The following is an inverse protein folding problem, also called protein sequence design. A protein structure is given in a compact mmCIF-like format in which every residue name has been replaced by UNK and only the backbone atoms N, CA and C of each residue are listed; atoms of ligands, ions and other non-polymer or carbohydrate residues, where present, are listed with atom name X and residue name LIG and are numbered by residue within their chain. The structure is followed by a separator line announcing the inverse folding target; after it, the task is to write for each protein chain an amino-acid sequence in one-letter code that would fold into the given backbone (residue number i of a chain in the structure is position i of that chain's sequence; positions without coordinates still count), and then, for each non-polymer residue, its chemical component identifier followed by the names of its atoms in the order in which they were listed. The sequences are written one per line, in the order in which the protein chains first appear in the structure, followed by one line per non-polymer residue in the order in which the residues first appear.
data_IF_912241928505
#
_entry.id   IF_912241928505
#
_cell.length_a   1.000
_cell.length_b   1.000
_cell.length_c   1.000
_cell.angle_alpha   90.00
_cell.angle_beta   90.00
_cell.angle_gamma   90.00
#
_symmetry.space_group_name_H-M   'P 1'
#
loop_
_entity.id
_entity.type
_entity.pdbx_description
1 polymer ?
#
# COMPACT_ATOMS: atom_id res chain seq x y z
N UNK A 1 -22.64 -22.99 5.45
CA UNK A 1 -22.06 -23.20 4.67
C UNK A 1 -21.14 -21.46 4.65
N UNK A 2 -20.53 -20.95 5.52
CA UNK A 2 -20.09 -19.57 5.78
C UNK A 2 -20.00 -19.00 4.20
N UNK A 3 -20.53 -17.96 4.21
CA UNK A 3 -20.24 -17.07 2.56
C UNK A 3 -18.88 -16.69 2.89
N UNK A 4 -18.15 -16.39 1.73
CA UNK A 4 -16.85 -15.78 1.77
C UNK A 4 -17.38 -14.60 1.87
N UNK A 5 -16.31 -14.53 2.97
CA UNK A 5 -15.95 -12.91 3.61
C UNK A 5 -15.29 -11.77 2.98
N UNK A 6 -15.43 -10.60 2.41
CA UNK A 6 -14.79 -10.14 1.52
C UNK A 6 -14.19 -8.75 1.65
N UNK A 7 -12.63 -8.21 1.80
CA UNK A 7 -12.33 -6.83 2.23
C UNK A 7 -12.47 -6.06 1.04
N UNK A 8 -12.72 -5.05 0.94
CA UNK A 8 -13.09 -3.92 -0.50
C UNK A 8 -11.62 -3.17 -0.34
N UNK A 9 -10.55 -3.38 -0.43
CA UNK A 9 -9.58 -2.59 -0.41
C UNK A 9 -9.40 -1.26 -1.39
N UNK A 10 -9.64 -0.20 -0.95
CA UNK A 10 -10.10 1.02 -1.81
C UNK A 10 -8.79 2.14 -1.58
N UNK A 11 -7.66 1.77 -2.51
CA UNK A 11 -6.51 2.53 -2.30
C UNK A 11 -6.66 3.82 -3.75
N UNK A 12 -5.31 4.32 -3.71
CA UNK A 12 -5.10 5.73 -4.33
C UNK A 12 -4.68 7.26 -3.85
N UNK A 13 -3.60 7.70 -4.74
CA UNK A 13 -3.02 9.32 -4.12
C UNK A 13 -3.97 10.07 -3.35
N UNK A 14 -3.17 10.44 -2.73
CA UNK A 14 -3.89 12.18 -1.92
C UNK A 14 -4.88 12.78 -2.81
N UNK A 15 -5.95 13.14 -2.39
CA UNK A 15 -6.76 14.20 -3.22
C UNK A 15 -7.47 13.40 -4.22
N UNK A 16 -7.85 12.03 -4.22
CA UNK A 16 -8.41 11.19 -5.22
C UNK A 16 -9.89 10.79 -5.24
N UNK A 17 -10.30 11.25 -4.13
CA UNK A 17 -11.44 11.11 -3.83
C UNK A 17 -11.97 10.37 -3.00
N UNK A 18 -10.98 8.96 -2.45
CA UNK A 18 -10.98 7.94 -1.72
C UNK A 18 -12.45 8.05 -0.83
N UNK A 19 -12.84 9.35 -0.21
CA UNK A 19 -13.18 9.11 1.28
C UNK A 19 -14.19 8.82 0.91
N UNK A 20 -15.12 9.78 -0.59
CA UNK A 20 -16.34 10.21 -1.15
C UNK A 20 -16.85 8.64 -1.46
N UNK A 21 -16.09 7.96 -2.36
CA UNK A 21 -16.20 6.63 -2.98
C UNK A 21 -16.28 5.46 -1.46
N UNK A 22 -15.14 5.52 -0.68
CA UNK A 22 -15.41 4.67 0.03
C UNK A 22 -16.98 4.43 0.87
N UNK A 23 -17.24 5.90 1.02
CA UNK A 23 -18.81 6.01 1.74
C UNK A 23 -19.62 5.62 1.12
N UNK A 24 -19.91 5.68 -0.53
CA UNK A 24 -20.40 4.84 -1.60
C UNK A 24 -20.63 3.66 -1.56
N UNK A 25 -19.21 2.79 -1.17
CA UNK A 25 -19.33 1.33 -1.62
C UNK A 25 -19.74 0.68 -0.45
N UNK A 26 -19.29 1.76 1.22
CA UNK A 26 -19.32 1.05 2.22
C UNK A 26 -21.59 1.18 2.77
N UNK A 27 -22.46 2.76 2.16
CA UNK A 27 -23.58 2.22 2.07
C UNK A 27 -24.12 1.30 1.00
N UNK A 28 -24.44 1.35 -0.28
CA UNK A 28 -24.79 -0.33 -0.89
C UNK A 28 -24.30 -1.86 -0.36
N UNK A 29 -22.86 -1.66 0.11
CA UNK A 29 -22.53 -2.81 0.68
C UNK A 29 -23.24 -2.94 2.66
N UNK A 30 -23.77 -1.69 2.96
CA UNK A 30 -24.76 -1.94 4.46
C UNK A 30 -23.50 -2.11 5.52
N UNK A 31 -21.90 -1.69 4.86
CA UNK A 31 -20.68 -2.15 5.90
C UNK A 31 -20.22 -0.73 6.54
N UNK A 32 -18.96 -1.00 6.92
CA UNK A 32 -18.34 -0.18 7.47
C UNK A 32 -17.18 0.20 7.28
N UNK A 33 -16.12 1.18 7.52
CA UNK A 33 -15.13 1.80 6.71
C UNK A 33 -13.84 1.61 7.79
N UNK A 34 -12.75 0.57 7.51
CA UNK A 34 -11.68 0.70 8.51
C UNK A 34 -10.54 1.47 7.54
N UNK A 35 -10.35 2.63 8.35
CA UNK A 35 -9.60 4.10 7.75
C UNK A 35 -8.15 3.16 8.02
N UNK A 36 -7.05 3.35 6.26
CA UNK A 36 -6.06 2.28 6.90
C UNK A 36 -4.74 3.97 6.61
N UNK A 37 -4.89 4.92 6.50
CA UNK A 37 -4.08 6.11 6.48
C UNK A 37 -3.83 6.40 8.10
N UNK A 38 -2.09 6.27 8.45
CA UNK A 38 -1.48 6.05 9.24
C UNK A 38 -1.23 7.45 9.98
N UNK A 39 -1.92 8.76 8.93
CA UNK A 39 -1.90 9.97 10.00
C UNK A 39 -3.18 10.56 10.70
N UNK A 40 -4.59 9.97 9.99
CA UNK A 40 -5.64 10.27 10.32
C UNK A 40 -5.85 9.49 11.71
N UNK A 41 -4.73 8.80 12.28
CA UNK A 41 -4.94 8.17 13.57
C UNK A 41 -5.02 8.97 14.90
N UNK A 42 -4.24 10.29 14.32
CA UNK A 42 -3.74 11.11 15.58
C UNK A 42 -5.24 11.93 15.85
N UNK A 43 -5.66 12.40 17.12
CA UNK A 43 -6.58 13.29 17.29
C UNK A 43 -5.90 14.71 17.07
N UNK A 44 -4.65 15.12 17.06
CA UNK A 44 -4.42 16.05 16.95
C UNK A 44 -4.23 16.87 15.94
N UNK A 45 -4.48 15.98 14.85
CA UNK A 45 -4.25 16.13 13.38
C UNK A 45 -5.15 16.04 12.77
N UNK A 46 -5.86 17.33 11.84
CA UNK A 46 -7.09 16.84 11.16
C UNK A 46 -7.15 17.73 10.12
N UNK A 47 -6.65 18.89 10.06
CA UNK A 47 -6.89 19.96 8.74
C UNK A 47 -5.66 19.32 7.74
N UNK A 48 -4.23 19.16 8.33
CA UNK A 48 -3.19 18.88 7.55
C UNK A 48 -3.14 17.20 7.09
N UNK A 49 -4.12 16.39 7.47
CA UNK A 49 -4.16 14.86 7.20
C UNK A 49 -5.39 14.24 6.24
N UNK A 50 -6.24 15.68 6.24
CA UNK A 50 -7.41 15.70 5.35
C UNK A 50 -8.54 14.59 5.92
N UNK A 51 -8.34 14.38 7.27
CA UNK A 51 -9.74 13.40 7.73
C UNK A 51 -11.04 13.75 7.05
N UNK A 52 -11.66 12.59 7.12
CA UNK A 52 -13.15 12.80 6.77
C UNK A 52 -14.00 13.40 7.33
N UNK A 53 -14.62 14.59 6.78
CA UNK A 53 -15.41 15.74 7.59
C UNK A 53 -16.23 14.66 8.81
N UNK A 54 -16.97 15.64 10.36
CA UNK A 54 -17.97 15.02 10.74
C UNK A 54 -19.10 14.64 10.31
N UNK A 55 -19.46 15.92 8.66
CA UNK A 55 -20.67 14.99 8.21
C UNK A 55 -20.59 13.49 7.30
N UNK A 56 -19.19 13.73 6.44
CA UNK A 56 -18.70 12.60 6.31
C UNK A 56 -18.92 11.49 6.79
N UNK A 57 -18.46 11.51 8.22
CA UNK A 57 -18.11 10.66 9.02
C UNK A 57 -19.73 9.90 10.18
N UNK A 58 -20.46 11.02 9.66
CA UNK A 58 -22.07 10.73 10.39
C UNK A 58 -22.89 9.75 9.48
N UNK A 59 -22.13 9.70 8.17
CA UNK A 59 -22.90 9.01 6.92
C UNK A 59 -22.43 7.03 7.12
N UNK A 60 -21.21 6.88 7.57
CA UNK A 60 -20.96 5.57 7.98
C UNK A 60 -19.99 5.85 8.46
N UNK A 61 -20.06 4.47 9.80
CA UNK A 61 -19.06 4.15 10.72
C UNK A 61 -17.15 4.24 10.31
N UNK A 62 -16.56 4.84 10.69
CA UNK A 62 -15.32 4.86 10.22
C UNK A 62 -14.46 4.78 11.11
N UNK A 63 -13.58 3.61 11.12
CA UNK A 63 -12.72 3.18 12.08
C UNK A 63 -11.37 3.68 12.23
N UNK A 64 -10.19 3.44 13.36
CA UNK A 64 -9.09 4.52 13.41
C UNK A 64 -8.81 5.59 12.94
N UNK A 65 -10.07 6.56 12.75
CA UNK A 65 -9.95 7.98 12.56
C UNK A 65 -9.82 8.35 14.33
N UNK A 66 -9.20 9.40 14.47
CA UNK A 66 -8.85 9.99 15.96
C UNK A 66 -9.00 8.83 16.92
N UNK A 67 -7.98 7.60 16.56
CA UNK A 67 -7.95 6.53 17.95
C UNK A 67 -6.93 6.52 18.58
N UNK A 68 -6.04 7.48 18.13
CA UNK A 68 -4.41 7.53 18.87
C UNK A 68 -4.24 9.29 19.61
N UNK A 69 -3.56 9.32 20.39
CA UNK A 69 -2.37 10.99 20.14
C UNK A 69 -1.93 10.77 19.34
N UNK A 70 -0.55 11.97 18.83
CA UNK A 70 0.46 11.54 18.32
C UNK A 70 1.74 11.61 19.24
N UNK A 71 1.42 11.22 20.58
CA UNK A 71 2.62 10.89 22.11
C UNK A 71 2.50 9.48 21.74
N UNK A 72 1.27 8.61 21.33
CA UNK A 72 1.05 7.36 21.43
C UNK A 72 2.28 5.89 20.76
N UNK A 73 3.13 5.59 20.66
CA UNK A 73 3.41 4.63 20.43
C UNK A 73 2.90 3.70 19.45
N UNK A 74 3.16 3.87 18.03
CA UNK A 74 1.99 2.95 17.12
C UNK A 74 2.71 2.67 15.67
N UNK A 75 3.03 1.21 15.73
CA UNK A 75 3.63 0.45 14.61
C UNK A 75 2.60 0.15 13.98
N UNK A 76 3.26 -0.53 12.28
CA UNK A 76 2.47 -1.15 11.35
C UNK A 76 2.01 -2.54 11.96
N UNK A 77 2.56 -2.88 12.58
CA UNK A 77 2.05 -4.16 12.99
C UNK A 77 1.78 -4.34 14.09
N UNK A 78 0.97 -2.98 14.83
CA UNK A 78 0.03 -3.07 16.29
C UNK A 78 -1.23 -2.16 15.25
N UNK A 79 -1.00 -1.85 14.05
CA UNK A 79 -2.37 -1.53 13.53
C UNK A 79 -2.57 -2.76 12.23
N UNK A 80 -1.87 -3.64 12.01
CA UNK A 80 -2.00 -5.00 11.59
C UNK A 80 -3.17 -5.97 12.63
N UNK A 81 -2.55 -5.81 13.85
CA UNK A 81 -3.06 -6.53 15.00
C UNK A 81 -4.50 -6.19 15.43
N UNK A 82 -4.52 -4.93 15.46
CA UNK A 82 -5.79 -4.42 15.68
C UNK A 82 -6.81 -4.24 15.08
N UNK A 83 -6.51 -4.29 13.61
CA UNK A 83 -7.36 -4.42 12.23
C UNK A 83 -7.81 -5.61 12.24
N UNK A 84 -7.10 -6.00 12.36
CA UNK A 84 -7.55 -8.24 12.16
C UNK A 84 -9.01 -8.51 13.12
N UNK A 85 -8.73 -8.32 14.63
CA UNK A 85 -9.50 -8.35 15.28
C UNK A 85 -10.31 -7.37 15.16
N UNK A 86 -10.89 -6.67 14.44
CA UNK A 86 -12.07 -6.10 13.90
C UNK A 86 -12.38 -6.16 13.01
N UNK A 87 -11.62 -6.72 11.75
CA UNK A 87 -12.40 -6.84 10.92
C UNK A 87 -12.98 -8.39 11.10
N UNK A 88 -12.30 -9.47 12.45
CA UNK A 88 -13.27 -10.59 12.72
C UNK A 88 -14.28 -9.93 12.56
N UNK A 89 -14.60 -9.32 14.07
CA UNK A 89 -15.63 -8.70 14.59
C UNK A 89 -16.86 -8.03 13.86
N UNK A 90 -16.51 -7.27 12.99
CA UNK A 90 -17.21 -6.85 11.73
C UNK A 90 -17.64 -8.17 10.90
N UNK A 91 -16.92 -9.14 10.41
CA UNK A 91 -17.23 -10.40 9.47
C UNK A 91 -18.25 -10.90 10.02
N UNK A 92 -18.32 -11.10 11.19
CA UNK A 92 -19.25 -11.99 11.88
C UNK A 92 -21.03 -11.75 11.66
N UNK A 93 -20.94 -10.29 11.23
CA UNK A 93 -22.57 -9.57 10.85
C UNK A 93 -22.66 -9.03 9.34
N UNK A 94 -21.37 -9.34 8.79
CA UNK A 94 -21.38 -8.57 7.64
C UNK A 94 -20.28 -9.37 6.57
N UNK A 95 -20.58 -9.80 5.49
CA UNK A 95 -19.96 -10.06 4.05
C UNK A 95 -18.97 -8.99 3.33
N UNK A 96 -19.22 -8.17 3.06
CA UNK A 96 -18.15 -6.82 2.94
C UNK A 96 -17.99 -5.97 4.65
N UNK A 97 -16.25 -5.98 4.03
CA UNK A 97 -16.16 -4.57 5.00
C UNK A 97 -14.88 -3.95 3.61
N UNK A 98 -15.06 -2.43 3.92
CA UNK A 98 -14.66 -1.29 2.62
C UNK A 98 -12.94 -0.88 4.02
N UNK A 99 -11.86 -1.00 3.27
CA UNK A 99 -10.77 -0.39 3.74
C UNK A 99 -10.45 0.69 2.76
N UNK A 100 -10.23 1.42 3.05
CA UNK A 100 -9.76 2.86 2.40
C UNK A 100 -8.49 3.70 3.23
N UNK A 101 -7.81 3.74 2.46
CA UNK A 101 -6.34 4.16 2.88
C UNK A 101 -5.36 4.81 1.49
N UNK A 102 -3.98 5.52 1.96
CA UNK A 102 -3.35 5.81 0.98
C UNK A 102 -1.85 5.31 1.71
N UNK A 103 -1.57 4.35 2.86
CA UNK A 103 -0.78 3.83 3.13
C UNK A 103 -0.18 2.57 2.58
N UNK A 104 0.40 2.19 1.44
CA UNK A 104 0.88 0.83 0.89
C UNK A 104 1.06 0.18 2.37
N UNK A 105 1.99 0.54 2.78
CA UNK A 105 2.66 -0.75 3.83
C UNK A 105 1.40 -0.99 5.23
N UNK A 106 0.86 -0.09 5.08
CA UNK A 106 -0.42 -0.72 5.93
C UNK A 106 -1.54 -1.34 5.52
N UNK A 107 -1.70 -1.49 4.20
CA UNK A 107 -2.77 -2.26 2.95
C UNK A 107 -1.81 -3.64 3.69
N UNK A 108 -0.93 -3.41 3.10
CA UNK A 108 0.11 -4.57 2.74
C UNK A 108 0.41 -5.69 4.16
N UNK A 109 0.05 -4.87 5.27
CA UNK A 109 0.46 -5.72 6.88
C UNK A 109 -0.70 -6.37 6.81
N UNK A 110 -2.29 -5.55 6.65
CA UNK A 110 -3.64 -6.14 6.89
C UNK A 110 -3.84 -7.01 5.78
N UNK A 111 -3.67 -7.42 4.54
CA UNK A 111 -3.78 -8.28 3.50
C UNK A 111 -2.76 -9.49 3.37
N UNK A 112 -1.54 -9.15 3.43
CA UNK A 112 -0.26 -10.01 3.26
C UNK A 112 0.28 -10.27 4.22
N UNK A 113 0.61 -9.40 5.66
CA UNK A 113 0.85 -9.30 6.58
C UNK A 113 2.22 -8.76 6.56
N UNK A 114 3.14 -9.13 7.25
CA UNK A 114 4.20 -8.59 7.86
C UNK A 114 5.30 -9.79 8.21
N UNK A 115 6.55 -9.40 7.66
CA UNK A 115 7.88 -10.09 8.36
C UNK A 115 8.14 -10.24 9.69
N UNK A 116 8.16 -10.94 10.18
CA UNK A 116 8.35 -11.23 11.88
C UNK A 116 9.87 -11.06 12.20
N UNK A 117 9.74 -9.62 12.16
CA UNK A 117 11.32 -9.16 13.28
C UNK A 117 11.21 -9.13 14.54
N UNK A 118 12.68 -9.46 14.82
CA UNK A 118 12.25 -9.86 16.40
C UNK A 118 12.95 -8.22 17.11
N UNK A 119 12.13 -7.94 18.51
CA UNK A 119 12.45 -7.30 19.38
C UNK A 119 14.11 -6.61 19.74
N UNK A 120 14.13 -5.24 18.92
CA UNK A 120 15.64 -4.81 19.14
C UNK A 120 15.53 -3.76 20.51
N UNK A 121 16.57 -4.06 21.53
CA UNK A 121 17.00 -3.64 22.81
C UNK A 121 17.05 -2.09 22.63
N UNK A 122 16.54 -1.63 23.13
CA UNK A 122 16.92 0.03 22.73
C UNK A 122 18.41 0.74 23.15
N UNK A 123 19.20 -0.27 23.97
CA UNK A 123 20.66 0.03 24.43
C UNK A 123 21.19 0.05 22.52
N UNK A 124 20.64 -0.92 21.59
CA UNK A 124 21.53 -1.16 20.78
C UNK A 124 20.94 -0.11 19.21
N UNK A 125 19.10 0.26 19.37
CA UNK A 125 19.49 1.38 18.50
C UNK A 125 20.06 2.53 18.71
N UNK A 126 19.76 3.04 19.95
CA UNK A 126 20.91 4.25 20.50
C UNK A 126 22.13 4.27 19.68
N UNK A 127 22.97 3.11 19.65
CA UNK A 127 24.48 2.64 19.72
C UNK A 127 24.18 2.96 17.92
N UNK A 128 23.64 2.62 17.50
CA UNK A 128 23.83 2.95 15.73
C UNK A 128 23.41 3.45 15.34
N UNK A 129 22.26 4.69 16.40
CA UNK A 129 22.46 5.68 15.74
C UNK A 129 23.22 7.06 16.13
N UNK A 130 23.77 6.63 17.13
CA UNK A 130 25.23 7.19 17.14
C UNK A 130 26.60 6.82 16.44
N UNK A 131 26.62 5.61 15.94
CA UNK A 131 27.13 4.91 15.09
C UNK A 131 27.42 6.09 13.86
N UNK A 132 25.79 6.59 13.53
CA UNK A 132 25.61 7.25 12.51
C UNK A 132 25.49 8.49 12.30
N UNK A 133 25.74 9.24 13.87
CA UNK A 133 25.93 10.37 13.79
C UNK A 133 27.28 10.68 13.69
N UNK A 134 28.16 10.02 14.20
CA UNK A 134 29.15 9.99 14.16
C UNK A 134 30.24 9.42 12.80
N UNK A 135 30.11 8.70 12.31
CA UNK A 135 30.71 7.97 11.26
C UNK A 135 30.06 8.18 9.92
N UNK A 136 28.63 8.36 9.81
CA UNK A 136 28.06 8.95 8.44
C UNK A 136 27.65 7.57 7.84
N UNK A 137 26.72 7.77 6.74
CA UNK A 137 25.91 6.72 5.68
C UNK A 137 27.55 5.84 5.37
N UNK A 138 28.57 6.22 5.35
CA UNK A 138 29.69 5.18 4.83
C UNK A 138 30.22 4.25 5.36
N UNK A 139 30.01 4.10 7.26
CA UNK A 139 30.06 3.11 7.81
C UNK A 139 28.58 2.36 7.92
N UNK A 140 27.42 2.47 7.74
CA UNK A 140 26.51 1.50 7.52
C UNK A 140 26.33 0.85 6.89
N UNK A 141 27.01 1.29 5.28
CA UNK A 141 26.90 0.78 4.01
C UNK A 141 27.69 -0.35 4.39
N UNK A 142 29.29 0.27 5.02
CA UNK A 142 29.77 -0.92 4.79
C UNK A 142 29.39 -2.36 5.76
N UNK A 143 29.30 -1.79 7.19
CA UNK A 143 28.24 -2.62 8.47
C UNK A 143 27.78 -3.64 7.96
N UNK A 144 26.84 -2.92 6.67
CA UNK A 144 25.28 -3.80 5.88
C UNK A 144 26.45 -4.76 5.83
N UNK A 145 26.85 -4.02 4.09
CA UNK A 145 28.08 -5.24 3.27
C UNK A 145 28.39 -6.78 3.92
N UNK A 146 28.94 -6.06 5.64
CA UNK A 146 30.22 -7.55 6.14
C UNK A 146 28.55 -8.44 6.51
N UNK A 147 27.58 -7.60 7.22
CA UNK A 147 27.00 -8.21 8.07
C UNK A 147 25.37 -8.85 7.24
N UNK A 148 25.14 -8.73 5.99
CA UNK A 148 24.42 -9.11 5.00
C UNK A 148 24.28 -8.65 3.74
N UNK A 149 25.56 -9.43 2.79
CA UNK A 149 25.57 -8.53 1.60
C UNK A 149 24.21 -8.80 0.66
N UNK A 150 23.58 -10.07 0.95
CA UNK A 150 21.90 -10.52 0.39
C UNK A 150 21.24 -9.25 0.05
N UNK A 151 21.34 -8.39 1.81
CA UNK A 151 20.23 -7.39 1.60
C UNK A 151 20.71 -6.03 0.92
N UNK A 152 22.24 -6.41 1.44
CA UNK A 152 23.01 -4.97 1.08
C UNK A 152 22.56 -4.64 -0.58
N UNK A 153 22.98 -5.73 -1.32
CA UNK A 153 22.74 -5.51 -2.87
C UNK A 153 20.98 -5.26 -3.13
N UNK A 154 19.78 -5.18 -2.42
CA UNK A 154 18.44 -5.23 -2.55
C UNK A 154 18.27 -3.73 -1.97
N UNK A 155 19.12 -3.62 -0.96
CA UNK A 155 18.35 -2.31 -0.23
C UNK A 155 18.81 -0.78 -1.18
N UNK A 156 17.99 0.17 -0.59
CA UNK A 156 18.50 1.47 -1.11
C UNK A 156 19.49 1.73 -0.14
N UNK A 157 20.65 1.88 -0.64
CA UNK A 157 22.07 2.15 0.60
C UNK A 157 22.07 3.90 0.37
N UNK A 158 21.18 4.94 0.22
CA UNK A 158 21.43 6.14 0.14
C UNK A 158 19.94 6.23 1.46
N UNK A 159 19.48 5.16 1.96
CA UNK A 159 18.13 5.42 2.97
C UNK A 159 19.56 5.06 4.31
N UNK A 160 19.34 5.71 5.49
CA UNK A 160 20.05 5.85 6.51
C UNK A 160 18.80 5.00 7.27
N UNK A 161 17.68 5.21 7.38
CA UNK A 161 16.86 4.40 8.25
C UNK A 161 16.65 2.96 8.22
N UNK A 162 16.91 2.92 6.54
CA UNK A 162 16.56 1.26 6.41
C UNK A 162 17.81 0.64 6.77
N UNK A 163 18.98 1.17 6.29
CA UNK A 163 20.49 0.56 7.19
C UNK A 163 20.71 0.17 8.82
N UNK A 164 20.38 1.32 8.90
CA UNK A 164 20.42 1.56 10.53
C UNK A 164 18.95 -0.12 10.89
N UNK A 165 18.08 0.33 10.53
CA UNK A 165 17.33 -0.73 10.89
C UNK A 165 17.62 -2.69 10.77
N UNK A 166 18.32 -2.34 9.41
CA UNK A 166 19.19 -3.91 9.38
C UNK A 166 20.10 -4.28 10.00
N UNK A 167 20.82 -3.20 10.57
CA UNK A 167 21.85 -2.96 11.32
C UNK A 167 21.85 -3.09 12.90
N UNK A 168 20.34 -2.94 12.96
CA UNK A 168 19.97 -2.89 14.29
C UNK A 168 19.51 -4.48 14.54
N UNK A 169 18.95 -4.63 13.46
CA UNK A 169 18.57 -6.95 13.87
C UNK A 169 19.84 -7.42 13.78
N UNK A 170 20.40 -7.63 13.20
CA UNK A 170 21.87 -8.11 12.83
C UNK A 170 22.41 -8.33 14.28
N UNK A 171 22.87 -6.86 14.61
CA UNK A 171 23.69 -6.69 16.26
C UNK A 171 22.78 -7.35 17.46
N UNK A 172 21.07 -7.14 16.83
CA UNK A 172 20.05 -7.89 18.00
C UNK A 172 20.61 -9.26 18.16
N UNK A 173 20.29 -10.08 17.06
CA UNK A 173 20.38 -11.24 16.86
C UNK A 173 21.55 -12.18 15.93
N UNK A 174 22.99 -11.47 16.01
CA UNK A 174 23.68 -12.08 15.02
C UNK A 174 23.19 -12.91 13.81
N UNK A 175 22.23 -12.56 13.22
CA UNK A 175 21.65 -13.19 12.02
C UNK A 175 21.31 -12.07 10.94
N UNK A 176 21.87 -12.35 9.74
CA UNK A 176 21.28 -11.58 8.70
C UNK A 176 19.89 -10.95 8.68
N UNK A 177 19.72 -9.64 8.13
CA UNK A 177 18.40 -9.40 7.98
C UNK A 177 17.48 -9.85 6.87
N UNK A 178 18.18 -10.04 6.01
CA UNK A 178 17.49 -10.83 4.93
C UNK A 178 16.77 -12.47 5.37
N UNK A 179 17.28 -12.95 6.44
CA UNK A 179 17.02 -14.02 7.15
C UNK A 179 16.26 -13.99 7.56
N UNK A 180 15.24 -12.97 7.86
CA UNK A 180 13.83 -12.67 8.56
C UNK A 180 12.52 -12.33 7.43
N UNK A 181 13.35 -12.19 6.43
CA UNK A 181 12.27 -11.60 5.13
C UNK A 181 11.77 -12.88 4.63
N UNK A 182 11.30 -13.35 5.36
CA UNK A 182 10.55 -14.98 4.56
C UNK A 182 9.49 -14.96 3.64
N UNK A 183 8.59 -13.81 3.12
CA UNK A 183 7.81 -13.80 2.39
C UNK A 183 6.36 -14.25 2.56
N UNK A 184 6.32 -14.74 3.58
CA UNK A 184 5.18 -15.49 3.68
C UNK A 184 3.97 -14.93 3.90
N UNK A 185 2.90 -14.82 2.96
CA UNK A 185 1.48 -14.42 2.78
C UNK A 185 1.07 -15.51 4.15
N UNK A 186 -0.19 -14.64 5.40
CA UNK A 186 -0.51 -15.62 6.07
C UNK A 186 -2.00 -15.76 5.96
N UNK A 187 -2.95 -16.94 5.59
CA UNK A 187 -3.79 -17.16 5.07
C UNK A 187 -5.00 -15.69 5.97
N UNK A 188 -5.79 -15.16 5.79
CA UNK A 188 -6.70 -14.26 5.87
C UNK A 188 -7.91 -14.89 5.71
N UNK A 189 -8.73 -14.64 6.96
CA UNK A 189 -10.20 -15.43 7.09
C UNK A 189 -11.01 -14.57 5.83
N UNK A 190 -10.84 -13.79 4.83
CA UNK A 190 -11.14 -12.47 4.04
C UNK A 190 -10.71 -12.27 2.73
N UNK A 191 -10.93 -12.76 1.95
CA UNK A 191 -10.57 -12.24 0.62
C UNK A 191 -10.77 -10.95 -0.07
N UNK A 192 -9.31 -10.09 -0.18
CA UNK A 192 -9.35 -8.92 -0.64
C UNK A 192 -9.50 -8.15 -2.04
N UNK A 193 -10.45 -7.55 -2.05
CA UNK A 193 -10.29 -6.66 -3.80
C UNK A 193 -10.29 -5.64 -3.70
N UNK A 194 -8.60 -5.57 -4.46
CA UNK A 194 -8.33 -4.08 -4.48
C UNK A 194 -8.75 -3.36 -5.79
N UNK A 195 -9.14 -1.99 -5.53
CA UNK A 195 -9.43 -0.73 -6.39
C UNK A 195 -8.70 0.19 -5.99
N UNK A 196 -8.72 0.97 -7.19
CA UNK A 196 -7.43 1.66 -7.12
C UNK A 196 -8.04 3.13 -7.48
N UNK A 197 -8.34 3.95 -6.70
CA UNK A 197 -8.42 5.35 -7.08
C UNK A 197 -7.79 6.40 -8.40
N UNK A 198 -8.02 6.72 -9.95
CA UNK A 198 -7.46 7.08 -10.69
C UNK A 198 -7.87 8.59 -10.89
N UNK A 199 -6.67 9.37 -11.26
CA UNK A 199 -7.01 10.67 -12.13
C UNK A 199 -5.45 10.70 -13.58
N UNK A 200 -6.34 11.53 -14.15
CA UNK A 200 -4.87 12.00 -15.63
C UNK A 200 -3.63 12.78 -14.26
N UNK A 201 -2.87 13.03 -14.43
CA UNK A 201 -1.51 13.35 -13.76
C UNK A 201 -2.01 15.31 -13.83
N UNK A 202 -2.55 15.55 -14.55
CA UNK A 202 -2.79 17.24 -14.77
C UNK A 202 -4.02 17.69 -13.54
N UNK A 203 -4.97 16.80 -13.85
CA UNK A 203 -6.14 16.99 -13.00
C UNK A 203 -5.63 16.65 -11.45
N UNK A 204 -5.04 15.36 -10.77
CA UNK A 204 -4.57 15.06 -9.81
C UNK A 204 -3.64 16.50 -9.01
N UNK A 205 -2.92 17.07 -9.75
CA UNK A 205 -1.84 17.63 -9.63
C UNK A 205 -3.18 19.37 -9.10
N UNK A 206 -4.04 19.49 -9.94
CA UNK A 206 -4.85 20.72 -9.60
C UNK A 206 -5.31 20.58 -8.46
N UNK A 207 -6.11 19.21 -8.32
CA UNK A 207 -6.63 18.92 -7.07
C UNK A 207 -6.05 18.68 -5.45
N UNK A 208 -4.57 18.58 -6.08
CA UNK A 208 -3.89 18.60 -4.57
C UNK A 208 -3.62 19.87 -4.02
N UNK A 209 -2.92 21.34 -5.53
CA UNK A 209 -3.01 22.27 -5.59
C UNK A 209 -3.95 23.14 -4.51
N UNK A 210 -5.37 22.61 -4.95
CA UNK A 210 -6.37 23.78 -4.35
C UNK A 210 -7.18 22.86 -3.26
N UNK A 211 -6.74 21.35 -3.01
CA UNK A 211 -6.63 21.35 -1.42
C UNK A 211 -5.92 21.87 -0.89
N UNK A 212 -4.45 22.31 -0.87
CA UNK A 212 -3.67 22.81 0.32
C UNK A 212 -3.80 24.20 0.16
N UNK A 213 -4.69 24.73 -0.95
CA UNK A 213 -5.46 26.05 -0.58
C UNK A 213 -6.32 26.11 0.06
N UNK A 214 -6.95 25.21 0.23
CA UNK A 214 -8.68 25.03 0.73
C UNK A 214 -7.36 24.67 2.75
N UNK A 215 -6.65 24.05 2.41
CA UNK A 215 -5.96 23.67 4.16
C UNK A 215 -5.47 25.10 4.99
N UNK A 216 -5.36 25.35 4.02
CA UNK A 216 -4.44 26.79 4.44
C UNK A 216 -5.72 28.44 5.27
N UNK A 217 -6.99 28.15 4.15
CA UNK A 217 -7.95 29.02 4.50
C UNK A 217 -8.89 28.15 5.76
N UNK A 218 -8.40 26.98 6.02
CA UNK A 218 -9.30 26.37 6.86
C UNK A 218 -8.81 26.64 8.33
N UNK A 219 -7.57 26.29 8.56
CA UNK A 219 -6.39 27.08 9.46
C UNK A 219 -5.29 26.19 9.45
N UNK A 220 -4.97 25.63 8.56
CA UNK A 220 -3.64 24.23 8.61
C UNK A 220 -2.51 25.33 9.67
N UNK A 221 -2.37 26.84 9.40
CA UNK A 221 -1.24 27.08 9.72
C UNK A 221 -1.39 27.11 11.38
N UNK A 222 -2.39 27.66 11.69
CA UNK A 222 -2.81 27.42 13.39
C UNK A 222 -2.75 25.95 13.87
N UNK A 223 -3.41 25.23 13.22
CA UNK A 223 -3.05 23.71 13.48
C UNK A 223 -1.56 23.43 13.68
N UNK A 224 -0.92 23.88 13.00
CA UNK A 224 0.67 23.52 12.90
C UNK A 224 1.12 24.55 14.24
N UNK A 225 0.71 25.18 14.20
CA UNK A 225 1.35 26.27 15.47
C UNK A 225 0.79 25.28 16.81
N UNK A 226 -0.19 25.08 16.99
CA UNK A 226 -0.65 24.87 18.11
C UNK A 226 0.18 23.08 18.79
N UNK A 227 0.79 22.73 17.40
CA UNK A 227 1.82 21.48 17.37
C UNK A 227 3.30 21.60 17.52
N UNK A 228 3.42 22.75 17.81
CA UNK A 228 5.19 23.34 17.06
C UNK A 228 5.96 22.58 18.82
N UNK A 229 5.52 22.16 19.82
CA UNK A 229 6.49 21.94 20.76
C UNK A 229 6.22 20.29 20.84
N UNK A 230 5.70 19.67 19.85
CA UNK A 230 5.52 17.97 19.49
C UNK A 230 6.56 17.93 18.23
N UNK A 231 6.95 19.23 17.80
CA UNK A 231 7.78 19.02 16.11
C UNK A 231 8.70 18.04 15.68
N UNK A 232 9.32 17.23 16.91
CA UNK A 232 10.07 16.18 17.22
C UNK A 232 9.40 14.73 16.95
N UNK A 233 8.12 14.67 16.69
CA UNK A 233 7.12 13.80 16.71
C UNK A 233 7.04 12.98 15.50
N UNK A 234 6.98 11.58 15.21
CA UNK A 234 7.47 10.91 13.81
C UNK A 234 5.83 11.10 13.23
N UNK A 235 4.74 11.45 13.94
CA UNK A 235 2.90 12.12 13.73
C UNK A 235 3.59 13.23 12.45
N UNK A 236 4.06 14.30 13.18
CA UNK A 236 4.73 15.59 12.26
C UNK A 236 5.80 15.80 11.73
N UNK A 237 6.33 14.49 11.55
CA UNK A 237 7.62 14.24 10.22
C UNK A 237 6.37 13.99 8.41
N UNK A 238 5.36 15.21 8.40
CA UNK A 238 5.03 14.67 7.62
C UNK A 238 4.44 16.09 6.60
N UNK A 239 4.13 15.94 5.35
CA UNK A 239 4.04 16.90 4.05
C UNK A 239 2.57 17.83 4.66
N UNK A 240 2.97 19.20 5.16
CA UNK A 240 2.11 19.98 5.29
C UNK A 240 2.47 20.27 6.73
N UNK A 241 3.05 19.70 7.33
CA UNK A 241 3.36 20.08 8.70
C UNK A 241 4.67 20.36 8.54
N UNK A 242 5.81 19.64 8.17
CA UNK A 242 7.63 20.12 8.54
C UNK A 242 7.56 21.20 7.89
N UNK A 243 6.71 21.71 6.33
CA UNK A 243 7.46 22.99 5.87
C UNK A 243 6.23 24.14 6.97
N UNK A 244 5.41 24.19 7.35
CA UNK A 244 5.22 25.17 7.95
C UNK A 244 5.87 25.20 9.59
N UNK A 245 6.71 24.08 9.83
CA UNK A 245 6.84 24.26 11.30
C UNK A 245 8.48 24.61 10.87
N UNK A 246 9.10 24.36 9.42
CA UNK A 246 10.39 25.20 9.15
C UNK A 246 9.95 26.57 8.89
N UNK A 247 8.88 27.35 8.34
CA UNK A 247 8.70 28.75 8.19
C UNK A 247 8.45 29.31 9.91
N UNK A 248 7.78 28.67 10.89
CA UNK A 248 7.83 29.34 12.44
C UNK A 248 9.31 28.82 12.57
N UNK A 249 10.56 28.50 12.45
CA UNK A 249 11.88 28.45 12.58
C UNK A 249 12.60 29.84 11.91
N UNK A 250 11.92 30.49 10.92
CA UNK A 250 11.95 31.45 10.50
C UNK A 250 13.22 31.03 9.00
N UNK A 251 13.34 29.55 8.73
CA UNK A 251 14.16 28.97 7.25
C UNK A 251 13.61 29.16 6.15
N UNK A 252 12.43 29.64 5.98
CA UNK A 252 11.65 29.49 4.91
C UNK A 252 10.30 30.88 5.53
N UNK A 253 9.83 32.06 4.30
CA UNK A 253 8.76 32.29 3.88
C UNK A 253 7.73 31.71 4.35
N UNK A 254 6.18 32.55 4.17
CA UNK A 254 4.74 31.60 4.28
C UNK A 254 4.80 30.98 3.11
N UNK A 255 4.81 31.85 1.89
CA UNK A 255 4.53 31.40 0.62
C UNK A 255 5.43 30.40 0.03
N UNK A 256 6.16 30.48 0.11
CA UNK A 256 7.40 29.22 0.11
C UNK A 256 7.50 28.08 0.82
N UNK A 257 6.90 27.63 2.36
CA UNK A 257 6.23 27.17 2.57
C UNK A 257 5.55 26.18 1.92
N UNK A 258 3.96 27.29 1.58
CA UNK A 258 2.97 26.38 0.89
C UNK A 258 3.10 25.92 -0.44
N UNK A 259 4.20 26.61 -1.04
CA UNK A 259 4.47 25.97 -2.58
C UNK A 259 5.43 24.48 -2.63
N UNK A 260 6.01 24.85 -1.03
CA UNK A 260 7.00 23.56 -0.91
C UNK A 260 5.66 22.28 -0.28
N UNK A 261 4.29 22.38 0.14
CA UNK A 261 3.48 21.67 0.22
C UNK A 261 2.56 21.26 -0.95
N UNK A 262 2.18 21.72 -1.68
CA UNK A 262 1.83 21.65 -2.74
C UNK A 262 3.01 20.89 -3.97
N UNK A 263 4.40 21.00 -3.63
CA UNK A 263 5.15 20.38 -4.26
C UNK A 263 5.65 18.54 -3.86
N UNK A 264 5.33 18.50 -2.73
CA UNK A 264 5.42 17.32 -1.73
C UNK A 264 4.69 16.87 -2.25
N UNK A 265 3.17 17.26 -1.84
CA UNK A 265 2.33 16.72 -2.08
C UNK A 265 1.83 15.65 -3.23
N UNK A 266 2.41 16.86 -4.55
CA UNK A 266 2.44 15.86 -5.96
C UNK A 266 3.50 14.88 -5.93
N UNK A 267 4.45 15.13 -5.06
CA UNK A 267 5.78 13.80 -4.93
C UNK A 267 4.86 12.88 -3.95
N UNK A 268 4.60 13.16 -2.77
CA UNK A 268 3.61 12.31 -2.13
C UNK A 268 2.85 10.80 -2.97
N UNK A 269 1.52 11.81 -3.76
CA UNK A 269 0.99 11.06 -4.60
C UNK A 269 1.87 10.11 -5.48
N UNK A 270 2.95 10.75 -6.38
CA UNK A 270 3.55 9.99 -7.29
C UNK A 270 4.25 8.89 -6.61
N UNK A 271 4.50 8.83 -5.07
CA UNK A 271 5.48 7.60 -4.61
C UNK A 271 3.90 6.38 -4.49
N UNK A 272 2.82 6.93 -3.74
CA UNK A 272 1.66 6.15 -3.62
C UNK A 272 1.25 5.57 -5.24
N UNK A 273 0.86 6.32 -6.28
CA UNK A 273 1.18 5.65 -7.36
C UNK A 273 1.80 4.04 -7.46
N UNK A 274 3.28 5.29 -7.66
CA UNK A 274 4.55 3.73 -8.00
C UNK A 274 4.32 2.59 -6.76
N UNK A 275 3.83 2.84 -5.71
CA UNK A 275 3.83 1.76 -4.99
C UNK A 275 2.85 0.78 -5.66
N UNK A 276 1.97 1.36 -5.72
CA UNK A 276 0.57 0.64 -6.13
C UNK A 276 0.47 -0.23 -7.59
N UNK A 277 1.54 0.95 -8.26
CA UNK A 277 2.15 -0.13 -10.07
C UNK A 277 2.43 -1.44 -9.67
N UNK A 278 3.37 -1.39 -8.64
CA UNK A 278 4.20 -2.06 -7.91
C UNK A 278 3.79 -3.74 -8.46
N UNK A 279 2.62 -3.88 -7.59
CA UNK A 279 1.92 -4.90 -7.28
C UNK A 279 1.12 -5.82 -8.06
N UNK A 280 0.71 -4.87 -9.27
CA UNK A 280 -0.22 -5.51 -10.27
C UNK A 280 -1.72 -5.88 -10.28
N UNK A 281 -2.51 -6.04 -9.38
CA UNK A 281 -3.69 -6.14 -9.12
C UNK A 281 -4.89 -5.10 -8.80
N UNK A 282 -3.89 -3.91 -8.69
CA UNK A 282 -5.17 -3.26 -8.72
C UNK A 282 -6.11 -2.82 -9.74
N UNK A 283 -7.36 -2.86 -9.60
CA UNK A 283 -8.49 -2.30 -11.06
C UNK A 283 -8.48 -0.75 -10.61
N UNK A 284 -8.04 -0.09 -11.43
CA UNK A 284 -8.73 1.37 -11.69
C UNK A 284 -9.72 1.72 -11.89
N UNK A 285 -10.27 2.96 -10.56
CA UNK A 285 -11.82 3.79 -11.36
C UNK A 285 -11.27 5.07 -11.06
N UNK A 286 -12.53 5.91 -11.50
CA UNK A 286 -12.44 7.36 -11.56
C UNK A 286 -13.56 7.41 -11.06
N UNK A 287 -13.72 8.83 -9.93
CA UNK A 287 -14.87 8.88 -9.04
C UNK A 287 -16.35 9.00 -9.54
N UNK A 288 -16.21 9.01 -10.66
CA UNK A 288 -17.60 8.62 -11.54
C UNK A 288 -18.18 7.80 -12.55
N UNK A 289 -17.18 6.44 -11.97
CA UNK A 289 -17.65 5.14 -12.23
C UNK A 289 -17.67 4.18 -11.23
N UNK A 290 -18.36 4.83 -10.09
CA UNK A 290 -19.06 3.65 -8.78
C UNK A 290 -19.69 2.73 -9.79
N UNK A 291 -20.80 2.55 -10.41
CA UNK A 291 -21.32 1.66 -11.13
C UNK A 291 -20.60 0.36 -11.75
N UNK A 292 -19.77 1.34 -12.12
CA UNK A 292 -18.69 -0.31 -12.96
C UNK A 292 -17.83 -0.76 -11.67
N UNK A 293 -17.21 -0.12 -10.55
CA UNK A 293 -17.09 -0.48 -9.39
C UNK A 293 -17.58 -1.62 -8.92
N UNK A 294 -19.40 -1.26 -8.69
CA UNK A 294 -20.35 -2.47 -7.45
C UNK A 294 -20.05 -3.37 -9.09
N UNK A 295 -20.07 -3.25 -10.41
CA UNK A 295 -20.07 -4.19 -11.08
C UNK A 295 -19.08 -5.51 -11.22
N UNK A 296 -17.58 -4.91 -10.83
CA UNK A 296 -16.31 -5.33 -10.70
C UNK A 296 -16.13 -6.22 -9.96
N UNK A 297 -17.06 -5.56 -8.69
CA UNK A 297 -17.05 -6.60 -7.25
C UNK A 297 -17.86 -7.30 -6.95
N UNK A 298 -19.30 -7.01 -7.71
CA UNK A 298 -20.13 -8.37 -7.97
C UNK A 298 -19.49 -9.28 -9.09
N UNK A 299 -18.84 -9.36 -10.38
CA UNK A 299 -18.13 -10.06 -10.65
C UNK A 299 -17.25 -10.86 -10.22
N UNK A 300 -16.37 -10.25 -9.39
CA UNK A 300 -15.19 -11.03 -8.84
C UNK A 300 -15.89 -11.72 -7.65
N UNK A 301 -17.08 -11.66 -7.06
CA UNK A 301 -17.69 -12.25 -5.98
C UNK A 301 -18.51 -13.41 -6.70
N UNK A 302 -19.11 -13.30 -8.05
CA UNK A 302 -19.76 -14.35 -8.39
C UNK A 302 -18.69 -15.34 -9.14
N UNK A 303 -17.84 -15.04 -10.25
CA UNK A 303 -16.68 -15.86 -10.52
C UNK A 303 -15.58 -16.51 -9.70
N UNK A 304 -16.05 -15.96 -8.01
CA UNK A 304 -14.89 -16.27 -7.27
C UNK A 304 -13.83 -16.16 -7.34
N UNK A 305 -13.40 -15.16 -8.14
CA UNK A 305 -11.96 -14.90 -8.61
C UNK A 305 -11.19 -14.96 -7.13
N UNK A 306 -9.78 -15.01 -7.43
CA UNK A 306 -9.21 -14.79 -6.01
C UNK A 306 -7.36 -14.39 -6.43
N UNK A 307 -7.09 -13.41 -5.43
CA UNK A 307 -5.78 -13.01 -5.91
C UNK A 307 -4.58 -14.03 -5.47
N UNK A 308 -4.06 -14.20 -7.03
CA UNK A 308 -2.49 -15.42 -7.00
C UNK A 308 -1.39 -14.46 -7.19
N UNK A 309 -0.44 -15.09 -6.36
CA UNK A 309 1.26 -14.81 -7.04
C UNK A 309 2.06 -15.37 -7.49
N UNK A 310 2.48 -14.66 -8.68
CA UNK A 310 3.28 -14.94 -9.62
C UNK A 310 4.92 -15.01 -9.82
N UNK A 311 5.27 -15.76 -9.23
CA UNK A 311 7.33 -15.50 -9.01
C UNK A 311 7.64 -14.84 -10.52
N UNK A 312 8.16 -13.70 -10.45
CA UNK A 312 8.51 -13.25 -11.88
C UNK A 312 10.55 -13.31 -11.45
N UNK A 313 10.75 -14.29 -12.15
CA UNK A 313 12.07 -14.07 -12.52
C UNK A 313 12.84 -13.00 -12.98
N UNK A 314 12.52 -12.25 -13.87
CA UNK A 314 13.18 -11.22 -14.01
C UNK A 314 13.02 -9.68 -13.29
N UNK A 315 12.32 -9.88 -12.47
CA UNK A 315 12.10 -8.44 -11.47
C UNK A 315 12.58 -8.95 -10.22
N UNK A 316 12.61 -9.84 -9.89
CA UNK A 316 13.00 -11.16 -8.98
C UNK A 316 12.11 -10.71 -7.53
N UNK A 317 10.67 -10.47 -8.26
CA UNK A 317 9.67 -10.35 -6.91
C UNK A 317 8.53 -11.10 -7.49
N UNK A 318 7.73 -10.77 -6.42
CA UNK A 318 6.50 -11.68 -6.92
C UNK A 318 5.32 -10.60 -7.29
N UNK A 319 4.43 -10.98 -8.39
CA UNK A 319 3.23 -10.56 -9.24
C UNK A 319 2.18 -10.82 -8.53
N UNK A 320 1.30 -10.19 -8.03
CA UNK A 320 -0.25 -10.59 -7.66
C UNK A 320 -1.23 -10.03 -8.65
N UNK A 321 -2.25 -11.16 -8.88
CA UNK A 321 -2.93 -11.28 -9.85
C UNK A 321 -4.28 -12.10 -9.81
N UNK A 322 -5.79 -11.60 -10.31
CA UNK A 322 -6.95 -12.43 -9.88
C UNK A 322 -7.47 -13.58 -10.94
N UNK A 323 -7.44 -14.33 -10.79
CA UNK A 323 -7.80 -15.72 -11.33
C UNK A 323 -9.19 -16.12 -10.96
N UNK A 324 -10.20 -17.22 -11.73
CA UNK A 324 -10.93 -17.85 -11.46
C UNK A 324 -10.65 -19.07 -9.87
N UNK A 325 -11.76 -19.43 -9.23
CA UNK A 325 -10.84 -20.00 -7.83
C UNK A 325 -10.36 -21.49 -8.12
N UNK A 326 -11.06 -22.40 -9.44
CA UNK A 326 -10.66 -22.98 -9.94
C UNK A 326 -9.64 -23.18 -10.74
N UNK A 327 -9.18 -22.24 -10.77
CA UNK A 327 -7.95 -21.77 -11.45
C UNK A 327 -6.75 -22.36 -11.39
N UNK A 328 -5.76 -23.79 -11.90
CA UNK A 328 -4.47 -23.64 -11.67
C UNK A 328 -3.52 -22.32 -12.40
N UNK A 329 -2.81 -22.56 -11.79
CA UNK A 329 -1.67 -21.48 -12.26
C UNK A 329 -0.06 -22.25 -12.20
N UNK A 330 -0.09 -22.75 -13.68
CA UNK A 330 1.21 -23.37 -13.60
C UNK A 330 2.39 -22.01 -14.18
N UNK A 331 3.20 -21.61 -13.63
CA UNK A 331 4.29 -20.66 -14.01
C UNK A 331 5.24 -21.75 -14.58
N UNK A 332 5.23 -21.57 -16.47
CA UNK A 332 6.43 -22.08 -16.81
C UNK A 332 7.62 -21.31 -16.73
N UNK A 333 8.89 -21.95 -16.24
CA UNK A 333 10.20 -20.85 -16.72
C UNK A 333 10.88 -21.26 -18.08
N UNK A 334 10.74 -20.53 -19.03
CA UNK A 334 11.91 -20.91 -19.51
C UNK A 334 13.30 -19.24 -19.32
N UNK A 335 14.15 -19.76 -20.06
CA UNK A 335 15.64 -18.91 -19.68
C UNK A 335 15.57 -18.36 -21.11
N UNK A 336 15.39 -17.12 -21.24
CA UNK A 336 15.44 -16.40 -22.41
C UNK A 336 14.44 -15.06 -22.87
N UNK A 337 14.24 -13.69 -22.37
CA UNK A 337 13.74 -12.98 -22.82
C UNK A 337 12.50 -12.73 -23.46
N UNK A 338 11.61 -13.91 -23.41
CA UNK A 338 10.18 -13.20 -23.41
C UNK A 338 8.88 -14.13 -21.96
N UNK A 339 8.46 -13.41 -21.65
CA UNK A 339 7.48 -13.61 -20.28
C UNK A 339 6.16 -13.85 -21.09
N UNK A 340 5.69 -15.05 -21.43
CA UNK A 340 3.85 -15.36 -21.15
C UNK A 340 3.45 -15.86 -19.98
N UNK A 341 2.01 -15.87 -19.15
CA UNK A 341 2.07 -16.26 -18.52
C UNK A 341 0.66 -17.00 -18.75
N UNK A 342 0.58 -18.33 -18.82
CA UNK A 342 -0.53 -19.03 -19.20
C UNK A 342 -1.18 -19.69 -17.75
N UNK A 343 -2.44 -19.13 -17.70
CA UNK A 343 -3.48 -19.71 -16.81
C UNK A 343 -4.51 -20.94 -17.20
N UNK A 344 -4.72 -21.51 -16.57
CA UNK A 344 -5.45 -22.70 -17.08
C UNK A 344 -6.54 -23.06 -16.27
N UNK A 345 -8.18 -23.20 -16.76
CA UNK A 345 -8.76 -24.16 -15.58
C UNK A 345 -9.14 -25.81 -15.45
N UNK A 346 -8.53 -26.51 -15.22
CA UNK A 346 -8.72 -28.07 -14.68
C UNK A 346 -10.47 -28.52 -14.75
N UNK A 347 -11.19 -28.59 -15.39
CA UNK A 347 -12.42 -29.12 -15.47
C UNK A 347 -12.28 -30.88 -15.76
N UNK A 348 -13.09 -31.54 -14.75
CA UNK A 348 -12.75 -32.84 -14.33
C UNK A 348 -13.28 -33.60 -15.93
N UNK A 349 -13.57 -32.66 -17.17
CA UNK A 349 -13.92 -33.33 -17.92
C UNK A 349 -13.52 -33.00 -19.99
N UNK A 350 -12.61 -31.89 -19.11
CA UNK A 350 -12.03 -31.07 -20.49
C UNK A 350 -11.13 -29.97 -19.56
N UNK A 351 -9.83 -30.28 -20.42
CA UNK A 351 -8.75 -28.92 -19.91
C UNK A 351 -9.47 -27.78 -20.91
N UNK A 352 -9.73 -26.83 -20.07
CA UNK A 352 -10.08 -25.44 -20.44
C UNK A 352 -9.06 -24.20 -20.96
N UNK A 353 -8.16 -23.86 -21.84
CA UNK A 353 -7.58 -22.93 -21.69
C UNK A 353 -7.62 -21.56 -22.03
N UNK A 354 -7.72 -21.11 -20.68
CA UNK A 354 -7.88 -19.50 -21.24
C UNK A 354 -7.03 -18.94 -21.69
N UNK A 355 -7.56 -18.08 -23.12
CA UNK A 355 -6.32 -16.78 -23.88
C UNK A 355 -5.88 -16.06 -22.10
N UNK A 356 -5.19 -15.79 -22.55
CA UNK A 356 -4.25 -14.48 -21.54
C UNK A 356 -5.03 -13.37 -21.52
N UNK A 357 -5.95 -12.77 -20.07
CA UNK A 357 -6.77 -11.48 -20.19
C UNK A 357 -5.42 -10.56 -20.32
N UNK A 358 -5.58 -10.14 -21.72
CA UNK A 358 -4.70 -9.04 -22.24
C UNK A 358 -5.95 -7.58 -21.78
N UNK A 359 -5.18 -6.81 -20.71
CA UNK A 359 -5.63 -5.88 -20.87
C UNK A 359 -5.00 -4.69 -21.65
N UNK A 360 -5.99 -4.56 -22.74
CA UNK A 360 -5.54 -3.17 -24.18
C UNK A 360 -4.04 -3.22 -24.29
N UNK A 361 -3.78 -3.56 -25.17
CA UNK A 361 -3.12 -2.11 -25.94
C UNK A 361 -1.46 -2.81 -26.34
N UNK A 362 -1.08 -3.84 -27.30
CA UNK A 362 -0.72 -3.69 -28.58
C UNK A 362 -0.61 -5.53 -29.02
N UNK A 363 -1.13 -5.14 -30.89
CA UNK A 363 -0.93 -5.86 -31.51
C UNK A 363 -0.49 -6.56 -31.86
N UNK A 364 1.28 -6.07 -31.49
CA UNK A 364 2.63 -6.83 -31.66
C UNK A 364 3.08 -8.18 -30.99
N UNK A 365 2.25 -7.78 -29.95
CA UNK A 365 2.64 -8.84 -29.02
C UNK A 365 1.36 -10.05 -28.67
N UNK A 366 0.35 -9.40 -29.19
CA UNK A 366 -0.67 -10.48 -29.30
C UNK A 366 -0.41 -11.87 -30.59
N UNK A 367 0.30 -11.39 -31.66
CA UNK A 367 0.81 -12.29 -32.71
C UNK A 367 1.92 -12.36 -32.05
N UNK A 368 2.80 -12.69 -31.22
CA UNK A 368 4.22 -13.27 -30.99
C UNK A 368 3.17 -14.51 -29.68
N UNK A 369 2.51 -14.09 -29.09
CA UNK A 369 1.97 -15.04 -28.07
C UNK A 369 0.82 -15.70 -28.25
N UNK A 370 0.16 -15.74 -29.50
CA UNK A 370 -0.44 -16.43 -30.49
C UNK A 370 0.42 -17.50 -30.87
N UNK A 371 1.25 -17.16 -31.68
CA UNK A 371 2.85 -17.98 -32.48
C UNK A 371 3.15 -18.71 -31.54
N UNK A 372 4.18 -18.13 -30.09
CA UNK A 372 3.93 -19.29 -29.11
C UNK A 372 3.06 -20.40 -28.41
N UNK A 373 1.95 -19.79 -28.52
CA UNK A 373 0.94 -20.39 -27.45
C UNK A 373 0.87 -22.06 -28.75
N UNK A 374 0.95 -21.38 -30.19
CA UNK A 374 0.62 -22.64 -31.11
C UNK A 374 2.20 -23.90 -30.92
N UNK A 375 3.18 -23.30 -31.24
CA UNK A 375 4.47 -23.99 -31.00
C UNK A 375 4.14 -24.94 -29.62
N UNK A 376 4.13 -24.39 -28.00
CA UNK A 376 3.56 -24.92 -27.59
C UNK A 376 2.68 -26.01 -27.27
N UNK A 377 1.60 -26.06 -27.83
CA UNK A 377 0.53 -27.38 -28.46
C UNK A 377 1.19 -28.21 -29.44
N UNK A 378 1.77 -27.70 -29.98
CA UNK A 378 2.73 -28.63 -31.25
C UNK A 378 3.82 -29.77 -30.42
N UNK A 379 4.44 -29.04 -29.11
CA UNK A 379 5.52 -29.66 -28.59
C UNK A 379 4.86 -30.16 -27.67
N UNK A 380 3.80 -30.11 -27.10
CA UNK A 380 3.57 -30.68 -25.59
C UNK A 380 2.62 -31.97 -25.96
N UNK A 381 1.89 -32.53 -27.40
CA UNK A 381 1.22 -33.39 -27.58
C UNK A 381 0.48 -34.11 -26.75
N UNK A 382 -1.10 -33.51 -26.96
CA UNK A 382 -1.89 -33.52 -26.20
C UNK A 382 -2.75 -33.06 -24.93
#
# INVERSE_FOLDING_TARGET
MSANKYLIVLGGPTASGKTSFAIELARHYQTEIVSCDSRQFYREMTIGTAKPTLEEQAQVKHHFINSLSIEDDYSVGDFEKEALVLLEDLFRTRDYVVMSGGSGLFINAVCFGLDAFPEVPERIRKQVEADFEEKGIGYLQEALKTGDPEYYEQVDLQNPHRLMRAIEVIRATAKPFSSFRKGKNPERSFKPIFLQMHHTREVLYQRINTRVDGMMAAGLLEEVNCLLAEKHLNGLQTVGYQELIAHFEAKLSLEKAVELIKQNSRRYAKRQITWMRRDGFWKHFRPEETEMAFDYISLVVQEKLRLAIMPSAALGIEVYTMFPQNTKVLAAFNQSSLKAYLAFEIHPKKTVWYNPVILEGDQQLETILNHEARLLREEMGK
#
